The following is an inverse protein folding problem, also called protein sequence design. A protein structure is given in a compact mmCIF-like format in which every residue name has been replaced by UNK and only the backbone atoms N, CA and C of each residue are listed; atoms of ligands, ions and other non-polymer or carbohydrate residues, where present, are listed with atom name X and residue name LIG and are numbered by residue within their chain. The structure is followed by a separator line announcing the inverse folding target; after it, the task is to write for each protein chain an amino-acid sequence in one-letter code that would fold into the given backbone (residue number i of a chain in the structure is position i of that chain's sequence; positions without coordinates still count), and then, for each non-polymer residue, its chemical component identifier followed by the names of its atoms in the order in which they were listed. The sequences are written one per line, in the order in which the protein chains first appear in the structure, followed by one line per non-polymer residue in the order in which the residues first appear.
data_IF_149628073352
#
_entry.id   IF_149628073352
#
_cell.length_a   1.000
_cell.length_b   1.000
_cell.length_c   1.000
_cell.angle_alpha   90.00
_cell.angle_beta   90.00
_cell.angle_gamma   90.00
#
_symmetry.space_group_name_H-M   'P 1'
#
loop_
_entity.id
_entity.type
_entity.pdbx_description
1 polymer ?
#
# COMPACT_ATOMS: atom_id res chain seq x y z
N UNK A 1 -8.31 2.36 19.87
CA UNK A 1 -8.62 2.05 19.10
C UNK A 1 -8.07 0.63 18.20
N UNK A 2 -7.38 -0.34 17.41
CA UNK A 2 -6.92 -1.08 17.13
C UNK A 2 -6.73 -0.61 15.37
N UNK A 3 -5.69 -0.77 14.81
CA UNK A 3 -4.74 -0.84 13.72
C UNK A 3 -4.37 -1.78 13.03
N UNK A 4 -4.45 -2.78 11.98
CA UNK A 4 -3.62 -3.48 11.66
C UNK A 4 -2.37 -3.19 10.23
N UNK A 5 -1.29 -3.35 10.52
CA UNK A 5 -0.20 -2.93 9.41
C UNK A 5 0.10 -4.59 8.85
N UNK A 6 0.37 -4.52 7.68
CA UNK A 6 0.87 -6.15 7.05
C UNK A 6 2.49 -6.57 7.09
N UNK A 7 3.15 -5.04 7.65
CA UNK A 7 5.00 -5.03 7.33
C UNK A 7 5.52 -5.55 8.27
N UNK A 8 6.42 -6.00 9.02
CA UNK A 8 6.94 -6.40 10.53
C UNK A 8 7.38 -5.36 10.77
N UNK A 9 7.52 -4.94 12.06
CA UNK A 9 7.70 -3.24 12.80
C UNK A 9 9.21 -2.61 12.70
N UNK A 10 9.95 -3.52 11.68
CA UNK A 10 11.21 -2.37 11.19
C UNK A 10 10.80 -2.15 10.13
N UNK A 11 9.81 -2.11 9.28
CA UNK A 11 9.61 -1.52 8.46
C UNK A 11 9.33 0.10 8.27
N UNK A 12 9.74 0.91 7.62
CA UNK A 12 9.66 1.67 7.57
C UNK A 12 8.37 2.47 7.58
N UNK A 13 7.33 2.12 6.66
CA UNK A 13 5.84 1.99 6.81
C UNK A 13 4.99 1.56 8.24
N UNK A 14 5.67 0.46 8.92
CA UNK A 14 5.41 0.71 10.06
C UNK A 14 5.77 1.58 10.88
N UNK A 15 7.05 1.95 11.15
CA UNK A 15 7.32 2.61 12.06
C UNK A 15 6.70 4.08 11.87
N UNK A 16 6.39 4.63 10.90
CA UNK A 16 5.38 5.80 10.36
C UNK A 16 4.33 5.69 10.94
N UNK A 17 3.75 4.29 11.10
CA UNK A 17 2.46 3.94 11.57
C UNK A 17 2.06 4.32 12.78
N UNK A 18 3.15 3.55 13.73
CA UNK A 18 3.46 3.84 15.25
C UNK A 18 3.64 5.24 15.56
N UNK A 19 4.95 6.21 14.78
CA UNK A 19 4.68 7.57 15.16
C UNK A 19 3.41 8.15 14.78
N UNK A 20 2.41 8.25 14.21
CA UNK A 20 1.30 8.46 13.82
C UNK A 20 0.40 8.00 14.99
N UNK A 21 0.06 7.21 15.44
CA UNK A 21 -0.22 6.80 16.69
C UNK A 21 -0.16 7.17 17.86
N UNK A 22 1.46 7.51 17.94
CA UNK A 22 1.66 8.48 18.70
C UNK A 22 1.27 10.05 18.74
N UNK A 23 1.20 10.35 17.62
CA UNK A 23 1.06 12.16 17.36
C UNK A 23 -0.42 12.17 17.47
N UNK A 24 -1.33 11.08 16.94
CA UNK A 24 -3.00 10.72 17.62
C UNK A 24 -3.17 11.11 19.04
N UNK A 25 -2.77 10.80 19.65
CA UNK A 25 -2.25 9.90 21.27
C UNK A 25 -2.02 11.34 21.84
N UNK A 26 -1.48 12.05 21.51
CA UNK A 26 -0.67 13.65 21.79
C UNK A 26 -1.55 14.20 21.61
N UNK A 27 -1.76 14.60 20.76
CA UNK A 27 -2.44 16.12 19.79
C UNK A 27 -4.55 15.51 20.57
N UNK A 28 -4.42 14.46 20.46
CA UNK A 28 -5.89 14.12 21.65
C UNK A 28 -5.64 13.93 23.19
N UNK A 29 -4.92 14.25 23.64
CA UNK A 29 -4.70 14.54 25.28
C UNK A 29 -5.00 13.03 25.68
N UNK A 30 -4.99 11.99 25.00
CA UNK A 30 -5.35 10.61 25.23
C UNK A 30 -6.58 9.86 25.06
N UNK A 31 -7.24 10.73 24.68
CA UNK A 31 -8.97 10.56 23.83
C UNK A 31 -8.74 9.31 22.92
N UNK A 32 -7.82 9.70 22.19
CA UNK A 32 -7.45 8.26 20.85
C UNK A 32 -6.32 7.78 21.21
N UNK A 33 -6.44 6.53 21.68
CA UNK A 33 -5.01 5.86 21.96
C UNK A 33 -5.40 4.48 20.63
N UNK A 34 -4.38 4.52 19.60
CA UNK A 34 -4.04 3.51 18.65
C UNK A 34 -3.51 2.26 19.02
N UNK A 35 -3.91 1.19 19.18
CA UNK A 35 -2.65 -0.02 19.49
C UNK A 35 -2.34 -0.80 17.68
N UNK A 36 -1.39 -0.70 17.41
CA UNK A 36 -0.76 -1.21 16.35
C UNK A 36 -0.87 -2.50 15.80
N UNK A 37 -1.33 -3.27 15.50
CA UNK A 37 -0.75 -4.89 15.01
C UNK A 37 -0.08 -5.11 13.63
N UNK A 38 1.21 -5.34 13.83
CA UNK A 38 1.91 -5.33 13.06
C UNK A 38 2.22 -6.75 12.29
N UNK A 39 2.89 -7.04 11.51
CA UNK A 39 3.09 -8.66 10.44
C UNK A 39 1.94 -9.44 10.11
N UNK A 40 0.87 -8.28 9.72
CA UNK A 40 -0.17 -9.31 9.47
C UNK A 40 -0.92 -10.08 10.63
N UNK A 41 -0.56 -10.04 11.81
CA UNK A 41 -0.75 -10.23 13.09
C UNK A 41 -2.33 -10.68 13.16
N UNK A 42 -3.53 -9.64 13.27
CA UNK A 42 -4.35 -9.30 13.06
C UNK A 42 -5.17 -9.57 11.99
N UNK A 43 -4.87 -9.02 10.68
CA UNK A 43 -5.56 -9.70 9.40
C UNK A 43 -4.54 -9.80 8.39
N UNK A 44 -4.38 -10.75 7.80
CA UNK A 44 -3.05 -10.86 6.18
C UNK A 44 -3.96 -9.44 5.55
N UNK A 45 -2.33 -9.47 5.09
CA UNK A 45 -2.52 -7.89 3.97
C UNK A 45 -3.67 -8.25 3.01
N UNK A 46 -4.21 -9.21 2.24
CA UNK A 46 -5.13 -9.20 1.77
C UNK A 46 -6.56 -8.77 1.65
N UNK A 47 -6.94 -9.15 3.19
CA UNK A 47 -8.34 -8.77 3.80
C UNK A 47 -8.17 -7.67 4.92
N UNK A 48 -7.06 -6.93 5.01
CA UNK A 48 -7.33 -5.34 5.21
C UNK A 48 -8.10 -4.74 5.22
N UNK A 49 -8.38 -4.45 4.22
CA UNK A 49 -9.65 -3.53 3.05
C UNK A 49 -10.69 -3.80 3.78
N UNK A 50 -10.92 -5.45 3.76
CA UNK A 50 -12.39 -5.84 3.77
C UNK A 50 -12.70 -6.18 5.12
N UNK A 51 -11.59 -6.14 6.20
CA UNK A 51 -11.75 -5.93 7.77
C UNK A 51 -12.38 -4.74 7.91
N UNK A 52 -11.44 -3.40 7.39
CA UNK A 52 -11.61 -2.37 7.90
C UNK A 52 -12.98 -1.87 7.21
N UNK A 53 -13.46 -2.33 5.87
CA UNK A 53 -15.07 -2.05 5.41
C UNK A 53 -15.96 -3.09 6.25
N UNK A 54 -15.89 -3.83 7.06
CA UNK A 54 -17.00 -4.50 7.84
C UNK A 54 -17.05 -3.75 9.09
N UNK A 55 -16.39 -3.27 9.56
CA UNK A 55 -16.24 -2.39 10.91
C UNK A 55 -15.26 -3.50 11.66
N UNK A 56 -14.91 -4.72 11.16
CA UNK A 56 -13.57 -5.53 12.31
C UNK A 56 -12.12 -4.93 12.78
N UNK A 57 -11.86 -4.00 12.32
CA UNK A 57 -10.88 -3.22 12.91
C UNK A 57 -11.18 -1.83 12.52
N UNK A 58 -11.43 -0.55 13.15
CA UNK A 58 -11.54 0.34 12.68
C UNK A 58 -10.53 1.55 11.88
N UNK A 59 -9.10 1.06 11.66
CA UNK A 59 -8.20 1.29 10.55
C UNK A 59 -7.39 -0.14 9.97
N UNK A 60 -6.31 0.19 9.01
CA UNK A 60 -5.82 -0.69 8.79
C UNK A 60 -4.96 0.05 7.22
N UNK A 61 -4.02 -0.41 7.04
CA UNK A 61 -3.18 -0.41 5.90
C UNK A 61 -2.73 -1.09 4.78
N UNK A 62 -2.94 -1.18 3.89
CA UNK A 62 -2.46 -1.64 2.29
C UNK A 62 -2.38 -0.72 1.61
N UNK A 63 -1.51 -2.09 0.24
CA UNK A 63 -0.66 -1.72 -0.75
C UNK A 63 -1.94 -1.41 -1.68
N UNK A 64 -2.09 -0.29 -1.98
CA UNK A 64 -3.52 0.20 -3.14
C UNK A 64 -3.13 -0.72 -4.48
N UNK A 65 -2.02 -0.81 -4.89
CA UNK A 65 -2.06 -1.61 -6.46
C UNK A 65 -2.12 -2.97 -5.89
N UNK A 66 -2.89 -3.56 -4.80
CA UNK A 66 -3.48 -4.94 -4.48
C UNK A 66 -5.15 -5.01 -4.60
N UNK A 67 -5.68 -3.52 -4.55
CA UNK A 67 -6.81 -3.71 -4.91
C UNK A 67 -7.21 -3.34 -6.45
N UNK A 68 -6.07 -3.38 -7.56
CA UNK A 68 -6.12 -3.62 -8.85
C UNK A 68 -7.57 -3.94 -9.33
N UNK A 69 -7.71 -5.32 -9.04
CA UNK A 69 -8.51 -6.18 -9.76
C UNK A 69 -10.00 -5.81 -9.16
N UNK A 70 -10.40 -4.74 -8.07
CA UNK A 70 -11.64 -4.46 -7.99
C UNK A 70 -11.45 -3.08 -8.69
N UNK A 71 -10.70 -2.45 -8.94
CA UNK A 71 -11.05 -1.07 -9.70
C UNK A 71 -9.57 -1.07 -10.40
N UNK A 72 -9.28 -1.06 -11.79
CA UNK A 72 -8.24 -0.58 -12.43
C UNK A 72 -7.41 1.03 -11.88
N UNK A 73 -8.54 1.93 -11.36
CA UNK A 73 -7.34 3.03 -10.41
C UNK A 73 -6.90 2.79 -9.24
N UNK A 74 -6.59 1.75 -8.82
CA UNK A 74 -6.24 1.38 -7.36
C UNK A 74 -4.67 0.99 -8.27
N UNK A 75 -4.44 0.74 -9.03
CA UNK A 75 -3.20 -0.01 -9.68
C UNK A 75 -2.40 1.27 -10.92
N UNK A 76 -2.76 2.58 -10.61
CA UNK A 76 -2.30 3.48 -11.65
C UNK A 76 -0.49 3.84 -11.30
N UNK A 77 -0.20 3.66 -9.51
CA UNK A 77 0.97 3.38 -8.62
C UNK A 77 2.06 2.29 -9.52
N UNK A 78 1.57 1.31 -10.04
CA UNK A 78 2.33 0.06 -10.31
C UNK A 78 2.21 0.09 -11.83
N UNK A 79 1.98 0.81 -12.32
CA UNK A 79 2.25 1.00 -14.30
C UNK A 79 3.94 1.14 -14.15
N UNK A 80 4.79 0.71 -14.84
CA UNK A 80 5.75 0.19 -15.52
C UNK A 80 6.27 1.71 -15.78
N UNK A 81 7.39 2.57 -15.40
CA UNK A 81 7.90 3.61 -15.87
C UNK A 81 7.28 4.51 -16.15
N UNK A 82 6.02 4.59 -15.68
CA UNK A 82 4.53 5.97 -15.48
C UNK A 82 5.80 6.88 -14.52
N UNK A 83 5.76 6.82 -13.41
CA UNK A 83 6.38 7.43 -12.12
C UNK A 83 7.67 7.36 -11.49
N UNK A 84 8.69 7.45 -12.02
CA UNK A 84 10.23 6.90 -11.55
C UNK A 84 11.47 7.80 -10.88
N UNK A 85 10.36 8.66 -10.07
CA UNK A 85 11.09 9.49 -9.44
C UNK A 85 10.03 9.98 -8.21
N UNK A 86 10.54 10.40 -7.22
CA UNK A 86 9.19 10.64 -5.97
C UNK A 86 8.83 12.18 -6.32
N UNK A 87 9.17 12.87 -6.85
CA UNK A 87 8.52 14.19 -7.69
C UNK A 87 7.75 13.73 -8.18
N UNK A 88 7.53 12.95 -9.31
CA UNK A 88 6.80 11.95 -10.21
C UNK A 88 5.54 11.34 -10.00
N UNK A 89 6.00 10.72 -8.91
CA UNK A 89 5.44 9.66 -7.78
C UNK A 89 4.07 10.45 -7.07
N UNK A 90 4.56 11.80 -6.62
CA UNK A 90 4.50 12.77 -5.63
C UNK A 90 3.14 13.21 -6.74
N UNK A 91 3.22 13.41 -8.38
CA UNK A 91 2.60 14.19 -8.99
C UNK A 91 0.87 13.14 -9.51
N UNK A 92 1.51 12.20 -9.82
CA UNK A 92 0.73 10.91 -9.82
C UNK A 92 -0.15 10.72 -9.03
N UNK A 93 0.16 10.20 -7.44
CA UNK A 93 -0.83 10.32 -6.35
C UNK A 93 -1.29 11.95 -6.49
N UNK A 94 -1.00 12.69 -6.44
CA UNK A 94 -1.79 13.96 -6.89
C UNK A 94 -3.20 14.01 -7.74
N UNK A 95 -2.77 13.88 -9.06
CA UNK A 95 -3.58 13.72 -10.20
C UNK A 95 -4.70 12.38 -9.91
N UNK A 96 -3.81 10.92 -9.46
CA UNK A 96 -4.95 9.85 -9.07
C UNK A 96 -5.91 10.16 -7.91
N UNK A 97 -5.40 10.74 -6.89
CA UNK A 97 -6.10 10.91 -5.74
C UNK A 97 -7.70 11.06 -5.86
N UNK A 98 -8.19 11.71 -5.98
CA UNK A 98 -9.63 12.55 -6.21
C UNK A 98 -10.47 11.56 -6.80
N UNK A 99 -9.64 10.48 -7.52
CA UNK A 99 -10.76 9.09 -8.31
C UNK A 99 -10.59 7.86 -7.19
N UNK A 100 -9.38 7.99 -6.42
CA UNK A 100 -8.98 6.63 -5.66
C UNK A 100 -10.11 6.67 -4.07
N UNK A 101 -9.97 8.37 -3.76
CA UNK A 101 -10.81 9.21 -2.50
C UNK A 101 -12.26 8.45 -2.96
N UNK A 102 -12.57 9.18 -4.08
CA UNK A 102 -14.38 8.81 -4.75
C UNK A 102 -14.64 6.82 -4.48
N UNK A 103 -13.78 6.42 -5.01
CA UNK A 103 -13.83 4.68 -5.23
C UNK A 103 -13.86 4.27 -3.50
N UNK A 104 -13.37 4.58 -2.57
CA UNK A 104 -13.15 4.92 -1.45
C UNK A 104 -14.31 4.71 -0.56
N UNK A 105 -14.54 5.90 -0.72
CA UNK A 105 -15.61 6.45 -0.47
C UNK A 105 -16.99 6.24 -0.69
N UNK A 106 -17.26 5.21 -2.09
CA UNK A 106 -18.16 4.43 -2.53
C UNK A 106 -17.95 3.36 -1.35
N UNK A 107 -17.28 2.61 -0.78
CA UNK A 107 -16.87 1.43 0.02
C UNK A 107 -17.18 1.49 1.40
N UNK A 108 -17.63 3.11 2.07
CA UNK A 108 -17.46 3.89 2.86
C UNK A 108 -16.53 3.79 3.64
N UNK A 109 -15.10 3.96 3.15
CA UNK A 109 -13.60 4.40 3.79
C UNK A 109 -12.99 5.06 3.28
N UNK A 110 -12.31 5.68 3.96
CA UNK A 110 -11.30 7.30 3.84
C UNK A 110 -9.91 7.03 3.80
N UNK A 111 -9.50 7.21 2.95
CA UNK A 111 -7.67 7.14 2.94
C UNK A 111 -7.40 8.35 3.60
N UNK A 112 -6.28 8.17 4.45
CA UNK A 112 -5.44 8.60 5.06
C UNK A 112 -3.81 9.50 5.10
N UNK A 113 -3.47 8.26 4.04
CA UNK A 113 -2.12 8.57 4.24
C UNK A 113 -1.86 7.98 2.55
N UNK A 114 -0.66 8.74 2.47
CA UNK A 114 0.15 8.48 0.85
C UNK A 114 1.43 7.71 0.62
N UNK A 115 1.59 7.30 -0.99
CA UNK A 115 2.31 6.11 -0.37
C UNK A 115 3.76 6.53 -1.61
N UNK A 116 4.90 5.46 -1.37
CA UNK A 116 5.84 5.80 -1.60
C UNK A 116 6.69 5.38 -2.99
N UNK A 117 6.86 5.96 -2.96
CA UNK A 117 8.40 5.46 -4.38
C UNK A 117 8.96 4.44 -5.15
N UNK A 118 8.71 4.62 -6.36
CA UNK A 118 10.06 3.70 -7.00
C UNK A 118 10.17 2.00 -6.79
N UNK A 119 9.12 1.40 -7.35
CA UNK A 119 9.60 0.13 -7.71
C UNK A 119 10.26 -0.39 -8.27
N UNK A 120 11.71 -0.64 -7.86
CA UNK A 120 13.09 -1.52 -8.05
C UNK A 120 13.07 -2.93 -8.33
N UNK A 121 13.49 -3.08 -9.87
CA UNK A 121 13.76 -4.75 -9.98
C UNK A 121 14.77 -5.27 -9.56
N UNK A 122 14.81 -6.52 -8.54
CA UNK A 122 15.67 -6.67 -7.87
C UNK A 122 15.98 -8.41 -8.84
N UNK A 123 16.93 -8.59 -9.11
CA UNK A 123 17.40 -9.73 -9.57
C UNK A 123 18.81 -10.76 -9.36
N UNK A 124 19.00 -11.69 -9.23
CA UNK A 124 20.06 -12.90 -8.41
C UNK A 124 21.01 -12.71 -9.77
N UNK A 125 20.74 -12.41 -11.25
CA UNK A 125 22.06 -11.93 -12.21
C UNK A 125 21.77 -10.58 -12.55
N UNK A 126 22.62 -9.85 -13.19
CA UNK A 126 22.30 -9.05 -13.98
C UNK A 126 21.94 -9.42 -14.78
N UNK A 127 20.69 -7.72 -15.62
CA UNK A 127 19.59 -8.03 -16.29
C UNK A 127 19.99 -6.84 -17.25
N UNK A 128 20.33 -7.08 -18.35
CA UNK A 128 20.46 -6.08 -19.22
C UNK A 128 19.13 -5.39 -20.21
N UNK A 129 18.46 -6.61 -20.81
CA UNK A 129 17.53 -6.63 -21.64
C UNK A 129 16.49 -7.07 -21.21
N UNK A 130 15.02 -6.84 -21.94
CA UNK A 130 14.48 -7.63 -21.55
C UNK A 130 14.10 -9.26 -21.40
N UNK A 131 14.68 -9.52 -22.69
CA UNK A 131 15.02 -11.06 -22.87
C UNK A 131 15.81 -11.86 -21.84
N UNK A 132 16.64 -11.31 -20.94
CA UNK A 132 17.32 -11.54 -19.75
C UNK A 132 16.40 -12.33 -18.71
N UNK A 133 15.07 -11.25 -18.96
CA UNK A 133 14.13 -11.94 -17.94
C UNK A 133 13.43 -12.93 -18.12
N UNK A 134 13.17 -13.09 -19.38
CA UNK A 134 12.35 -14.65 -19.54
C UNK A 134 12.84 -16.26 -18.63
N UNK A 135 11.88 -16.60 -18.42
CA UNK A 135 12.04 -17.55 -17.51
C UNK A 135 12.25 -17.80 -16.63
N UNK A 136 13.09 -17.06 -15.86
CA UNK A 136 12.84 -16.45 -14.39
C UNK A 136 11.99 -16.45 -13.49
N UNK A 137 11.95 -16.92 -12.49
CA UNK A 137 10.84 -17.31 -11.43
C UNK A 137 10.85 -15.77 -10.29
N UNK A 138 9.60 -15.07 -11.11
CA UNK A 138 9.62 -13.76 -10.61
C UNK A 138 8.55 -13.63 -9.90
N UNK A 139 8.43 -13.46 -8.59
CA UNK A 139 7.69 -13.06 -7.31
C UNK A 139 7.06 -11.75 -7.92
N UNK A 140 5.27 -12.15 -8.50
CA UNK A 140 4.54 -11.09 -8.14
C UNK A 140 3.52 -10.42 -6.92
N UNK A 141 3.80 -9.42 -6.63
CA UNK A 141 3.02 -9.25 -5.19
C UNK A 141 1.13 -8.26 -5.65
N UNK A 142 1.41 -8.14 -6.94
CA UNK A 142 0.17 -7.27 -7.36
C UNK A 142 -0.16 -7.79 -9.25
N UNK A 143 -1.55 -7.13 -9.32
CA UNK A 143 -1.97 -7.68 -11.05
C UNK A 143 -0.79 -7.11 -12.01
N UNK A 144 0.07 -6.14 -11.62
CA UNK A 144 0.63 -5.15 -12.47
C UNK A 144 2.20 -5.96 -12.74
N UNK A 145 2.58 -6.48 -11.73
CA UNK A 145 3.51 -7.48 -11.38
C UNK A 145 3.73 -8.57 -12.30
N UNK A 146 2.12 -9.22 -11.92
CA UNK A 146 1.93 -10.34 -12.42
C UNK A 146 2.02 -10.41 -13.71
N UNK A 147 1.71 -9.02 -14.68
CA UNK A 147 1.74 -9.18 -16.11
C UNK A 147 3.44 -8.85 -16.87
N UNK A 148 4.21 -7.92 -15.66
CA UNK A 148 5.67 -8.67 -16.21
C UNK A 148 5.87 -9.72 -16.25
N UNK A 149 5.27 -11.11 -15.18
CA UNK A 149 5.82 -12.24 -14.95
C UNK A 149 5.44 -13.11 -16.36
N UNK A 150 4.28 -13.09 -16.83
CA UNK A 150 3.89 -13.77 -18.05
C UNK A 150 4.25 -13.43 -19.27
#
# INVERSE_FOLDING_TARGET
MDMATPYPDATFHTQNIIEFAKDVKEATGGELDITVHSGGSLFKHPDIKRSVQRGLVPAGETLISLLSNEDPIYGVDAIPFLATSYDEAKKLWEASRPAIEEKLAGDGLRSFMRSHAGTGLYTAKPVSTVDDLKGMKFRAYNSATSKLAD
#
